data_IF_939001490766
#
_entry.id   IF_939001490766
#
_cell.length_a   1.000
_cell.length_b   1.000
_cell.length_c   1.000
_cell.angle_alpha   90.00
_cell.angle_beta   90.00
_cell.angle_gamma   90.00
#
_symmetry.space_group_name_H-M   'P 1'
#
loop_
_entity.id
_entity.type
_entity.pdbx_description
1 polymer ?
#
# COMPACT_ATOMS: atom_id res chain seq x y z
N UNK A 1 -9.86 4.42 -7.34
CA UNK A 1 -10.79 3.08 -8.25
C UNK A 1 -11.52 2.32 -7.22
N UNK A 2 -12.76 2.17 -7.60
CA UNK A 2 -14.27 2.19 -6.45
C UNK A 2 -13.93 0.57 -5.81
N UNK A 3 -14.12 0.28 -5.13
CA UNK A 3 -13.82 -0.93 -4.86
C UNK A 3 -14.97 -2.28 -5.22
N UNK A 4 -16.13 -1.54 -6.12
CA UNK A 4 -17.22 -2.34 -6.66
C UNK A 4 -16.56 -2.61 -7.78
N UNK A 5 -15.73 -2.41 -8.88
CA UNK A 5 -14.72 -3.03 -10.16
C UNK A 5 -14.08 -4.80 -9.74
N UNK A 6 -13.70 -4.94 -8.53
CA UNK A 6 -12.77 -5.73 -7.81
C UNK A 6 -13.76 -7.38 -8.29
N UNK A 7 -14.80 -6.91 -8.20
CA UNK A 7 -15.85 -8.39 -8.22
C UNK A 7 -16.72 -8.74 -9.05
N UNK A 8 -15.99 -7.37 -10.31
CA UNK A 8 -16.76 -7.93 -11.75
C UNK A 8 -15.69 -8.12 -12.90
N UNK A 9 -14.56 -8.98 -11.89
CA UNK A 9 -13.86 -9.68 -12.88
C UNK A 9 -12.69 -9.31 -13.49
N UNK A 10 -12.76 -7.89 -13.51
CA UNK A 10 -11.64 -7.31 -14.06
C UNK A 10 -10.42 -7.11 -13.58
N UNK A 11 -9.47 -7.41 -14.80
CA UNK A 11 -7.98 -6.83 -13.84
C UNK A 11 -7.80 -5.66 -14.32
N UNK A 12 -8.01 -4.79 -12.73
CA UNK A 12 -7.76 -3.58 -13.07
C UNK A 12 -6.54 -2.67 -11.79
N UNK A 13 -5.91 -1.85 -12.24
CA UNK A 13 -4.55 -1.37 -11.84
C UNK A 13 -5.30 -0.09 -10.45
N UNK A 14 -4.96 0.36 -9.70
CA UNK A 14 -4.62 1.02 -8.80
C UNK A 14 -3.69 2.37 -8.94
N UNK A 15 -4.81 3.61 -8.98
CA UNK A 15 -3.80 4.80 -9.30
C UNK A 15 -4.54 5.84 -8.16
N UNK A 16 -4.14 6.60 -7.76
CA UNK A 16 -4.86 7.54 -6.35
C UNK A 16 -3.99 8.56 -6.54
N UNK A 17 -5.00 9.65 -6.61
CA UNK A 17 -3.92 10.93 -6.26
C UNK A 17 -4.92 11.63 -5.39
N UNK A 18 -5.13 13.08 -5.40
CA UNK A 18 -5.33 14.15 -4.36
C UNK A 18 -6.78 14.69 -5.32
N UNK A 19 -8.32 14.59 -4.81
CA UNK A 19 -8.93 15.12 -5.44
C UNK A 19 -9.49 16.53 -4.85
N UNK A 20 -8.21 17.54 -5.20
CA UNK A 20 -7.88 19.10 -4.28
C UNK A 20 -8.59 19.79 -5.64
N UNK A 21 -9.25 21.10 -4.95
CA UNK A 21 -10.07 21.40 -3.49
C UNK A 21 -11.36 20.07 -3.34
N UNK A 22 -11.73 19.23 -4.34
CA UNK A 22 -13.03 18.77 -4.21
C UNK A 22 -13.45 18.07 -3.27
N UNK A 23 -12.75 17.34 -2.90
CA UNK A 23 -12.74 16.47 -1.22
C UNK A 23 -11.84 16.49 -0.29
N UNK A 24 -10.92 17.39 -0.63
CA UNK A 24 -10.15 17.74 0.81
C UNK A 24 -9.58 19.53 -0.11
N UNK A 25 -10.08 20.47 0.73
CA UNK A 25 -9.73 21.72 0.48
C UNK A 25 -8.63 22.20 1.57
N UNK A 26 -7.50 21.35 1.90
CA UNK A 26 -6.75 21.42 2.92
C UNK A 26 -5.12 21.54 2.40
N UNK A 27 -4.66 21.00 1.57
CA UNK A 27 -3.71 20.47 0.76
C UNK A 27 -3.74 19.54 -0.62
N UNK A 28 -2.77 19.38 -1.52
CA UNK A 28 -2.12 18.88 -2.59
C UNK A 28 -1.57 17.70 -2.31
N UNK A 29 -1.87 16.73 -2.53
CA UNK A 29 -0.72 15.33 -2.47
C UNK A 29 -1.25 14.71 -0.60
N UNK A 30 -2.28 15.06 -0.37
CA UNK A 30 -2.44 13.62 0.60
C UNK A 30 -2.80 12.21 0.03
N UNK A 31 -3.85 11.89 -1.37
CA UNK A 31 -3.40 10.66 -1.81
C UNK A 31 -2.24 10.81 -3.01
N UNK A 32 -1.48 9.77 -3.36
CA UNK A 32 -0.04 9.71 -3.88
C UNK A 32 -0.09 8.05 -5.01
N UNK A 33 0.51 8.27 -6.16
CA UNK A 33 0.54 7.24 -6.90
C UNK A 33 2.37 7.74 -7.00
N UNK A 34 2.86 6.06 -6.31
CA UNK A 34 4.11 5.55 -6.25
C UNK A 34 4.34 4.75 -7.30
N UNK A 35 5.40 5.06 -8.29
CA UNK A 35 5.45 3.94 -9.36
C UNK A 35 7.12 3.49 -9.28
N UNK A 36 7.61 2.39 -10.09
CA UNK A 36 8.80 2.20 -9.29
C UNK A 36 9.12 2.35 -11.24
N UNK A 37 10.43 3.23 -11.10
CA UNK A 37 11.07 3.69 -12.48
C UNK A 37 13.11 3.48 -12.15
N UNK A 38 13.62 3.93 -12.97
CA UNK A 38 15.09 3.64 -12.97
C UNK A 38 15.63 4.85 -13.16
N UNK A 39 14.78 6.07 -13.47
CA UNK A 39 14.88 7.68 -13.57
C UNK A 39 13.58 8.05 -13.81
N UNK A 40 13.56 9.36 -13.07
CA UNK A 40 12.17 10.09 -13.27
C UNK A 40 12.14 10.33 -14.39
N UNK A 41 10.75 9.71 -14.80
CA UNK A 41 10.47 10.26 -16.79
C UNK A 41 8.61 10.17 -16.87
N UNK A 42 8.44 10.97 -17.16
CA UNK A 42 6.86 11.32 -16.88
C UNK A 42 6.36 9.78 -18.31
N UNK A 43 6.69 9.75 -18.92
CA UNK A 43 6.67 8.66 -19.90
C UNK A 43 6.66 7.23 -19.54
N UNK A 44 7.76 6.85 -18.89
CA UNK A 44 7.79 5.49 -17.66
C UNK A 44 6.90 5.78 -16.78
N UNK A 45 6.47 6.70 -16.16
CA UNK A 45 6.00 6.93 -14.79
C UNK A 45 4.26 6.42 -15.53
N UNK A 46 3.55 7.14 -16.49
CA UNK A 46 2.26 6.63 -17.46
C UNK A 46 2.66 4.96 -17.84
N UNK A 47 3.47 5.07 -18.20
CA UNK A 47 3.38 3.42 -18.82
C UNK A 47 3.34 2.44 -17.42
N UNK A 48 4.40 2.62 -16.03
CA UNK A 48 4.24 1.91 -15.10
C UNK A 48 2.97 2.15 -14.54
N UNK A 49 2.25 3.18 -14.71
CA UNK A 49 0.63 2.91 -13.94
C UNK A 49 -0.22 2.11 -14.87
N UNK A 50 -0.09 2.03 -15.88
CA UNK A 50 -0.42 1.13 -17.38
C UNK A 50 -0.16 -0.06 -16.88
N UNK A 51 0.81 -0.87 -16.55
CA UNK A 51 1.40 -1.97 -16.38
C UNK A 51 1.17 -2.07 -14.84
N UNK A 52 1.00 -1.39 -14.01
CA UNK A 52 0.75 -2.12 -12.63
C UNK A 52 2.29 -2.17 -12.13
N UNK A 53 3.05 -1.10 -12.23
CA UNK A 53 4.36 -1.29 -11.46
C UNK A 53 4.62 -0.01 -10.36
N UNK A 54 3.18 0.06 -9.80
CA UNK A 54 2.76 0.86 -8.78
C UNK A 54 2.02 0.80 -8.07
N UNK A 55 1.92 1.56 -6.55
CA UNK A 55 1.08 1.41 -5.36
C UNK A 55 0.88 2.54 -5.17
N UNK A 56 -0.61 3.04 -4.26
CA UNK A 56 -0.96 4.34 -3.80
C UNK A 56 -0.63 4.65 -1.98
N UNK A 57 -0.45 5.55 -1.94
CA UNK A 57 0.07 5.95 -0.44
C UNK A 57 0.08 7.21 -0.30
N UNK A 58 -0.77 7.28 1.04
CA UNK A 58 -0.84 8.74 1.75
C UNK A 58 0.70 9.74 1.93
N UNK A 59 1.53 9.17 1.64
CA UNK A 59 2.95 9.25 1.53
C UNK A 59 3.80 9.74 2.94
N UNK A 60 3.05 8.79 3.92
CA UNK A 60 3.83 8.65 5.03
C UNK A 60 3.52 7.22 5.51
N UNK A 61 3.20 6.27 4.30
CA UNK A 61 3.28 4.67 4.49
C UNK A 61 3.82 4.39 3.17
N UNK A 62 4.30 3.09 3.25
CA UNK A 62 5.28 2.76 2.03
C UNK A 62 5.44 1.47 2.02
N UNK A 63 5.05 0.88 0.32
CA UNK A 63 4.95 -0.30 0.24
C UNK A 63 5.67 -1.14 -0.65
N UNK A 64 7.32 -1.12 -0.43
CA UNK A 64 7.82 -1.38 -2.27
C UNK A 64 8.43 -2.67 -2.75
N UNK A 65 8.77 -3.27 -3.16
CA UNK A 65 9.63 -4.30 -3.39
C UNK A 65 8.54 -5.35 -3.18
N UNK A 66 7.30 -5.25 -3.83
CA UNK A 66 6.19 -6.11 -3.53
C UNK A 66 6.40 -7.35 -4.75
N UNK A 67 6.74 -8.51 -3.94
CA UNK A 67 6.43 -9.50 -4.74
C UNK A 67 5.53 -10.83 -4.64
N UNK A 68 5.43 -11.58 -5.12
CA UNK A 68 4.71 -13.25 -4.87
C UNK A 68 5.61 -14.13 -5.58
N UNK A 69 6.09 -14.94 -4.65
CA UNK A 69 7.24 -15.60 -5.11
C UNK A 69 8.64 -14.96 -5.73
N UNK A 70 8.47 -15.13 -6.99
CA UNK A 70 9.72 -14.63 -7.72
C UNK A 70 9.12 -13.01 -8.65
N UNK A 71 7.62 -13.12 -8.54
CA UNK A 71 7.46 -12.42 -9.44
C UNK A 71 7.40 -11.03 -8.73
N UNK A 72 7.72 -10.16 -9.42
CA UNK A 72 7.51 -8.70 -8.84
C UNK A 72 6.07 -8.01 -9.29
N UNK A 73 5.69 -6.73 -8.70
CA UNK A 73 4.01 -6.03 -9.38
C UNK A 73 4.68 -5.74 -10.76
N UNK A 74 3.58 -5.86 -11.47
CA UNK A 74 3.16 -5.13 -12.64
C UNK A 74 4.50 -6.02 -13.49
N UNK A 75 5.07 -7.15 -13.23
CA UNK A 75 5.95 -8.04 -14.29
C UNK A 75 5.14 -9.70 -14.53
N UNK A 76 3.29 -9.32 -14.28
CA UNK A 76 2.78 -10.04 -15.05
C UNK A 76 2.00 -11.61 -13.78
N UNK A 77 1.09 -12.21 -13.76
CA UNK A 77 0.78 -12.72 -13.32
C UNK A 77 1.53 -14.23 -12.90
N UNK A 78 1.40 -14.61 -11.51
CA UNK A 78 1.79 -15.80 -10.94
C UNK A 78 1.00 -17.23 -11.19
N UNK A 79 1.68 -17.86 -12.26
CA UNK A 79 1.26 -19.18 -13.14
C UNK A 79 1.18 -20.34 -11.85
N UNK A 80 0.37 -21.24 -11.37
CA UNK A 80 0.44 -21.87 -10.33
C UNK A 80 -0.22 -23.38 -11.42
N UNK A 81 0.77 -24.41 -11.60
CA UNK A 81 0.37 -25.73 -11.97
C UNK A 81 -0.84 -26.40 -11.35
N UNK A 82 -0.95 -25.86 -10.37
CA UNK A 82 -1.58 -26.92 -9.42
C UNK A 82 -1.87 -26.11 -8.42
N UNK A 83 -2.89 -25.79 -7.10
CA UNK A 83 -2.66 -25.55 -5.92
C UNK A 83 -1.67 -25.48 -5.14
N UNK A 84 -0.72 -24.60 -4.63
CA UNK A 84 0.38 -24.63 -3.95
C UNK A 84 0.86 -22.97 -3.35
N UNK A 85 1.39 -23.14 -2.32
CA UNK A 85 1.43 -22.03 -1.06
C UNK A 85 2.65 -21.38 -1.95
N UNK A 86 2.26 -19.90 -1.82
CA UNK A 86 2.67 -19.07 -2.52
C UNK A 86 3.40 -17.86 -1.12
N UNK A 87 4.73 -17.55 -1.53
CA UNK A 87 5.61 -16.45 -0.58
C UNK A 87 4.83 -14.76 -1.24
N UNK A 88 4.39 -14.26 -0.04
CA UNK A 88 4.49 -12.59 -0.70
C UNK A 88 5.01 -11.84 0.27
N UNK A 89 5.95 -11.19 -0.65
CA UNK A 89 7.27 -10.73 0.05
C UNK A 89 6.93 -9.53 -0.16
N UNK A 90 6.96 -8.21 1.26
CA UNK A 90 7.07 -6.85 0.66
C UNK A 90 8.00 -5.72 1.63
N UNK A 91 8.80 -4.75 1.00
CA UNK A 91 9.34 -3.76 2.29
C UNK A 91 8.26 -2.84 2.70
N UNK A 92 8.31 -2.59 3.94
CA UNK A 92 7.65 -1.42 4.44
C UNK A 92 7.88 -0.27 5.47
N UNK A 93 7.11 0.57 5.20
CA UNK A 93 7.54 1.97 6.22
C UNK A 93 6.15 2.71 6.28
N UNK A 94 6.44 3.29 7.64
CA UNK A 94 5.82 4.27 7.76
C UNK A 94 6.26 5.45 8.72
N UNK A 95 5.89 6.81 8.80
CA UNK A 95 5.97 7.69 9.51
C UNK A 95 5.11 7.83 10.58
N UNK A 96 5.39 8.17 11.64
CA UNK A 96 4.50 7.44 13.14
C UNK A 96 5.20 8.94 13.93
N UNK A 97 4.88 10.11 14.54
CA UNK A 97 5.30 10.67 15.33
C UNK A 97 5.88 10.24 16.62
N UNK A 98 7.18 10.54 17.60
CA UNK A 98 7.27 9.71 18.63
C UNK A 98 6.41 9.42 19.62
N UNK A 99 5.49 11.13 20.12
CA UNK A 99 4.51 11.30 20.72
C UNK A 99 3.40 10.78 19.79
N UNK A 100 2.36 10.33 20.78
CA UNK A 100 0.96 9.98 19.65
C UNK A 100 -0.22 10.97 19.54
N UNK A 101 -0.16 10.86 18.46
CA UNK A 101 -0.89 12.18 18.11
C UNK A 101 -2.74 11.74 19.01
N UNK A 102 -3.51 12.42 19.42
CA UNK A 102 -4.97 12.42 19.63
C UNK A 102 -5.66 11.78 18.85
N UNK A 103 -6.73 10.46 19.23
CA UNK A 103 -7.04 10.19 18.14
C UNK A 103 -8.29 11.14 17.49
N UNK A 104 -8.90 11.11 16.28
CA UNK A 104 -9.31 11.63 15.44
C UNK A 104 -10.95 11.06 15.76
N UNK A 105 -12.04 12.02 15.45
CA UNK A 105 -13.48 11.40 14.73
C UNK A 105 -13.06 10.73 14.28
N UNK A 106 -14.19 9.69 13.90
CA UNK A 106 -14.25 9.17 12.15
C UNK A 106 -15.10 9.81 11.20
N UNK A 107 -15.43 11.00 11.79
CA UNK A 107 -16.00 11.81 10.59
C UNK A 107 -15.45 12.92 10.22
N UNK A 108 -14.12 12.99 10.52
CA UNK A 108 -13.71 14.43 10.64
C UNK A 108 -12.59 14.17 9.41
N UNK A 109 -12.67 14.88 8.57
CA UNK A 109 -11.69 14.75 7.57
C UNK A 109 -10.06 15.00 7.78
N UNK A 110 -8.80 14.68 7.39
CA UNK A 110 -9.05 13.26 6.33
C UNK A 110 -9.59 12.21 7.15
N UNK A 111 -10.47 10.99 6.31
CA UNK A 111 -11.32 10.09 7.54
C UNK A 111 -10.10 9.18 7.77
N UNK A 112 -8.53 8.69 7.34
CA UNK A 112 -7.83 7.62 7.00
C UNK A 112 -6.54 8.27 7.56
N UNK A 113 -5.94 8.30 8.23
CA UNK A 113 -4.69 8.36 9.01
C UNK A 113 -3.66 7.28 9.29
N UNK A 114 -2.59 6.95 8.83
CA UNK A 114 -1.36 6.13 9.45
C UNK A 114 -1.24 5.80 11.24
N UNK A 115 -1.15 7.61 11.63
CA UNK A 115 -1.41 7.66 13.25
C UNK A 115 -2.87 6.79 13.62
N UNK A 116 -3.39 7.01 13.27
CA UNK A 116 -4.93 6.44 13.19
C UNK A 116 -4.62 4.66 13.23
N UNK A 117 -3.75 3.88 12.98
CA UNK A 117 -3.88 2.43 12.93
C UNK A 117 -2.50 2.27 14.25
N UNK A 118 -2.20 3.41 14.86
CA UNK A 118 -0.89 3.23 15.74
C UNK A 118 -1.44 2.32 17.03
N UNK A 119 -0.31 1.53 17.29
CA UNK A 119 -0.54 0.36 18.45
C UNK A 119 -0.20 1.07 19.85
N UNK A 120 -1.22 1.11 20.12
CA UNK A 120 -0.96 1.83 21.87
C UNK A 120 -0.06 2.90 21.93
N UNK A 121 1.28 2.91 22.79
CA UNK A 121 2.23 4.09 22.56
C UNK A 121 3.49 3.67 21.79
N UNK A 122 3.68 3.08 20.70
CA UNK A 122 4.23 2.22 20.37
C UNK A 122 4.36 3.08 18.66
N UNK A 123 5.57 2.87 17.83
CA UNK A 123 5.48 3.47 16.44
C UNK A 123 5.29 2.31 15.72
N UNK A 124 4.39 1.62 16.11
CA UNK A 124 3.73 0.58 15.31
C UNK A 124 2.59 0.50 14.52
N UNK A 125 2.70 0.01 13.45
CA UNK A 125 0.85 -0.10 12.64
C UNK A 125 0.82 -1.64 12.97
N UNK A 126 0.06 -2.27 12.12
CA UNK A 126 -0.46 -3.24 11.39
C UNK A 126 -0.69 -3.17 10.42
N UNK A 127 -0.31 -4.41 9.40
CA UNK A 127 -0.12 -4.97 8.08
C UNK A 127 -0.86 -5.98 7.89
N UNK A 128 -1.55 -5.52 7.03
CA UNK A 128 -2.84 -6.86 6.42
C UNK A 128 -2.08 -7.42 4.93
N UNK A 129 -2.18 -8.71 4.45
CA UNK A 129 -2.26 -9.27 3.19
C UNK A 129 -3.48 -9.73 3.28
N UNK A 130 -4.10 -8.91 2.38
CA UNK A 130 -5.71 -9.38 2.35
C UNK A 130 -5.82 -10.01 0.93
N UNK A 131 -6.89 -10.87 0.79
CA UNK A 131 -6.78 -11.58 -0.22
C UNK A 131 -8.94 -12.29 -0.21
N UNK A 132 -9.18 -11.90 -1.06
CA UNK A 132 -10.61 -11.38 -1.27
C UNK A 132 -11.36 -11.44 -0.25
N UNK A 133 -10.91 -10.40 0.07
CA UNK A 133 -11.58 -9.39 1.36
C UNK A 133 -11.30 -9.67 2.51
N UNK A 134 -10.44 -11.29 3.23
CA UNK A 134 -9.82 -11.70 4.26
C UNK A 134 -8.73 -11.69 4.21
N UNK A 135 -7.63 -10.98 5.50
CA UNK A 135 -6.88 -10.52 6.13
C UNK A 135 -6.44 -12.01 6.25
N UNK A 136 -5.16 -12.85 5.48
CA UNK A 136 -4.17 -13.96 5.78
C UNK A 136 -3.49 -13.97 6.50
N UNK A 137 -2.92 -12.50 6.63
CA UNK A 137 -1.51 -12.39 7.79
C UNK A 137 -1.28 -11.05 8.17
N UNK A 138 -1.33 -11.16 9.14
CA UNK A 138 -1.04 -9.78 9.82
C UNK A 138 0.12 -10.04 10.77
N UNK A 139 0.72 -8.47 10.50
CA UNK A 139 1.93 -8.24 11.44
C UNK A 139 1.49 -6.78 12.10
N UNK A 140 2.34 -6.57 12.98
CA UNK A 140 2.77 -5.60 13.80
C UNK A 140 3.83 -5.37 13.86
N UNK A 141 4.57 -4.19 13.23
CA UNK A 141 5.67 -3.41 12.94
C UNK A 141 5.99 -2.72 12.21
N UNK A 142 6.59 -1.02 12.37
CA UNK A 142 7.38 -0.74 11.50
C UNK A 142 8.05 0.17 12.70
N UNK A 143 9.60 0.43 12.66
CA UNK A 143 10.32 1.55 13.73
C UNK A 143 11.37 1.87 12.79
N UNK A 144 11.77 2.96 13.40
CA UNK A 144 12.52 4.29 12.79
C UNK A 144 13.81 3.95 12.32
N UNK A 145 14.01 2.65 12.32
CA UNK A 145 15.58 2.68 11.66
C UNK A 145 15.93 2.55 9.73
N UNK A 146 14.84 3.04 9.06
CA UNK A 146 14.78 2.82 7.72
C UNK A 146 14.86 1.27 7.07
N UNK A 147 14.74 0.17 7.91
CA UNK A 147 15.51 -0.72 7.29
C UNK A 147 14.37 -1.65 6.81
N UNK A 148 14.30 -1.64 5.62
CA UNK A 148 13.45 -2.11 4.38
C UNK A 148 13.29 -3.89 4.68
N UNK A 149 12.43 -4.33 5.63
CA UNK A 149 12.52 -5.48 6.07
C UNK A 149 11.76 -6.73 4.71
N UNK A 150 12.24 -7.87 4.41
CA UNK A 150 11.86 -8.23 3.31
C UNK A 150 10.75 -9.54 3.78
N UNK A 151 9.70 -9.14 4.04
CA UNK A 151 8.77 -9.96 4.72
C UNK A 151 8.30 -11.68 3.99
N UNK A 152 8.09 -12.69 4.41
CA UNK A 152 7.09 -13.77 4.04
C UNK A 152 5.49 -13.40 4.67
N UNK A 153 4.82 -13.32 3.87
CA UNK A 153 3.16 -13.45 4.56
C UNK A 153 3.17 -14.14 3.87
N UNK A 154 2.25 -14.98 4.91
CA UNK A 154 1.75 -16.58 4.88
C UNK A 154 0.90 -16.78 3.54
N UNK A 155 0.88 -18.41 3.52
CA UNK A 155 0.02 -18.96 2.45
C UNK A 155 -1.43 -18.88 2.01
N UNK A 156 -1.81 -18.10 0.77
CA UNK A 156 -3.32 -18.47 0.67
C UNK A 156 -2.78 -20.19 -0.67
#
# INVERSE_FOLDING_TARGET
MSLHTLNAGYRTRISGETDFPCIYDTKVGLGRSYVRQAKPDYGDWIQGIKEGRNYVSDGRSHLIDFRISNVEMGKGDVKLSRPARVTATVQVAAMLNETPEPKRKANVKPYWDVEQARVGTSRKVPVELVVNGVAIALLLRIDHENRWQRMGLGSA
#
